data_IF_488529424817
#
_entry.id   IF_488529424817
#
_cell.length_a   1.000
_cell.length_b   1.000
_cell.length_c   1.000
_cell.angle_alpha   90.00
_cell.angle_beta   90.00
_cell.angle_gamma   90.00
#
_symmetry.space_group_name_H-M   'P 1'
#
loop_
_entity.id
_entity.type
_entity.pdbx_description
1 polymer ?
#
# COMPACT_ATOMS: atom_id res chain seq x y z
N UNK A 1 59.20 17.82 -16.59
CA UNK A 1 57.82 18.24 -15.81
C UNK A 1 56.89 17.19 -16.13
N UNK A 2 56.33 16.98 -15.15
CA UNK A 2 55.49 15.99 -14.67
C UNK A 2 54.22 16.47 -14.42
N UNK A 3 53.36 16.35 -15.32
CA UNK A 3 52.07 16.91 -14.97
C UNK A 3 51.45 15.74 -13.96
N UNK A 4 50.69 16.19 -12.58
CA UNK A 4 49.77 14.96 -11.50
C UNK A 4 48.68 15.38 -12.48
N UNK A 5 47.71 14.46 -12.56
CA UNK A 5 46.54 14.35 -12.79
C UNK A 5 45.65 14.03 -12.01
N UNK A 6 45.39 15.29 -11.01
CA UNK A 6 44.51 14.72 -9.74
C UNK A 6 42.96 14.65 -10.17
N UNK A 7 42.51 12.67 -10.19
CA UNK A 7 41.57 13.15 -10.52
C UNK A 7 40.66 12.60 -8.98
N UNK A 8 39.78 14.10 -9.04
CA UNK A 8 38.44 13.99 -8.14
C UNK A 8 37.55 13.22 -8.32
N UNK A 9 37.64 11.96 -6.93
CA UNK A 9 36.37 11.01 -7.01
C UNK A 9 35.28 11.90 -6.69
N UNK A 10 34.33 12.70 -7.09
CA UNK A 10 32.86 13.29 -6.37
C UNK A 10 32.22 11.61 -6.11
N UNK A 11 32.54 11.48 -4.62
CA UNK A 11 31.53 10.75 -3.69
C UNK A 11 30.32 11.17 -4.04
N UNK A 12 29.11 10.88 -4.87
CA UNK A 12 28.03 10.83 -4.78
C UNK A 12 26.95 10.13 -3.31
N UNK A 13 27.24 10.95 -2.55
CA UNK A 13 26.34 10.47 -0.96
C UNK A 13 24.77 9.84 -1.14
N UNK A 14 24.34 9.19 -1.65
CA UNK A 14 22.75 9.04 -1.95
C UNK A 14 22.62 9.34 -0.42
N UNK A 15 22.19 10.19 0.06
CA UNK A 15 21.44 10.34 1.36
C UNK A 15 19.75 9.86 1.36
N UNK A 16 20.39 8.58 1.46
CA UNK A 16 18.80 7.89 1.97
C UNK A 16 18.16 8.33 3.02
N UNK A 17 17.06 9.34 2.40
CA UNK A 17 16.33 9.54 2.69
C UNK A 17 15.21 9.00 4.13
N UNK A 18 15.78 9.28 5.29
CA UNK A 18 15.07 8.50 6.67
C UNK A 18 13.72 8.66 6.75
N UNK A 19 13.05 7.28 6.57
CA UNK A 19 11.89 7.29 7.10
C UNK A 19 11.58 8.10 8.63
N UNK A 20 10.35 8.58 8.69
CA UNK A 20 9.91 9.12 10.04
C UNK A 20 8.36 8.72 10.70
N UNK A 21 8.38 8.63 11.43
CA UNK A 21 7.13 8.17 12.43
C UNK A 21 6.47 9.38 12.43
N UNK A 22 5.03 9.26 11.79
CA UNK A 22 3.56 10.36 12.03
C UNK A 22 3.11 10.13 12.71
N UNK A 23 2.24 10.95 12.91
CA UNK A 23 0.60 10.44 13.71
C UNK A 23 -0.61 11.57 13.08
N UNK A 24 -1.21 11.01 12.99
CA UNK A 24 -2.39 12.29 12.47
C UNK A 24 -3.97 11.83 13.08
N UNK A 25 -4.92 12.00 13.17
CA UNK A 25 -6.14 11.69 13.40
C UNK A 25 -7.60 11.04 12.87
N UNK A 26 -7.79 9.80 13.25
CA UNK A 26 -9.15 9.25 12.88
C UNK A 26 -10.28 9.59 12.35
N UNK A 27 -10.98 9.64 11.92
CA UNK A 27 -12.58 10.58 11.86
C UNK A 27 -13.30 10.27 13.28
N UNK A 28 -12.88 9.13 14.05
CA UNK A 28 -13.01 9.46 15.71
C UNK A 28 -12.56 9.28 16.86
N UNK A 29 -11.25 10.49 16.16
CA UNK A 29 -10.24 10.99 17.03
C UNK A 29 -9.42 9.86 17.52
N UNK A 30 -9.32 8.79 16.79
CA UNK A 30 -8.29 7.71 17.42
C UNK A 30 -7.02 8.07 16.59
N UNK A 31 -5.78 8.36 17.70
CA UNK A 31 -4.11 8.74 17.00
C UNK A 31 -3.80 7.72 15.83
N UNK A 32 -3.60 7.82 14.61
CA UNK A 32 -3.12 6.94 13.72
C UNK A 32 -1.78 7.20 13.20
N UNK A 33 -0.84 5.76 13.80
CA UNK A 33 0.74 6.15 13.53
C UNK A 33 0.91 5.93 12.16
N UNK A 34 1.84 6.35 11.56
CA UNK A 34 2.07 6.00 10.28
C UNK A 34 3.85 6.08 9.96
N UNK A 35 4.38 4.74 8.95
CA UNK A 35 5.51 6.01 8.40
C UNK A 35 5.86 6.36 7.15
N UNK A 36 6.80 7.94 7.18
CA UNK A 36 6.45 8.29 5.95
C UNK A 36 7.83 8.13 5.71
N UNK A 37 7.66 7.94 4.08
CA UNK A 37 9.30 8.06 3.29
C UNK A 37 9.02 8.62 2.41
N UNK A 38 9.66 9.91 2.32
CA UNK A 38 9.77 10.90 1.48
C UNK A 38 10.75 10.87 0.24
N UNK A 39 10.20 11.22 -1.03
CA UNK A 39 10.65 11.51 -2.39
C UNK A 39 10.35 12.45 -3.01
N UNK A 40 11.76 13.23 -2.77
CA UNK A 40 11.68 14.67 -3.57
C UNK A 40 10.56 15.83 -3.22
N UNK A 41 9.58 16.06 -4.26
CA UNK A 41 8.74 17.40 -4.26
C UNK A 41 7.56 16.21 -3.04
N UNK A 42 7.14 14.91 -3.39
CA UNK A 42 6.12 14.47 -2.60
C UNK A 42 5.19 14.20 -3.72
N UNK A 43 5.02 14.76 -5.31
CA UNK A 43 4.01 14.75 -5.88
C UNK A 43 3.50 13.19 -6.43
N UNK A 44 4.50 12.48 -6.35
CA UNK A 44 3.41 11.36 -6.58
C UNK A 44 3.59 10.19 -5.35
N UNK A 45 2.44 9.70 -4.55
CA UNK A 45 2.38 9.40 -3.57
C UNK A 45 1.47 7.89 -3.55
N UNK A 46 2.38 6.69 -2.89
CA UNK A 46 1.76 6.14 -2.39
C UNK A 46 1.14 5.53 -1.10
N UNK A 47 0.10 5.69 -0.17
CA UNK A 47 -0.59 5.15 0.65
C UNK A 47 -0.46 3.43 0.69
N UNK A 48 0.39 2.74 1.96
CA UNK A 48 0.57 1.59 2.24
C UNK A 48 -0.15 0.82 3.17
N UNK A 49 -0.89 -0.34 2.78
CA UNK A 49 -2.17 -0.25 4.33
C UNK A 49 -1.61 -2.28 4.44
N UNK A 50 -1.69 -2.16 5.75
CA UNK A 50 -0.71 -3.50 5.49
C UNK A 50 -1.93 -4.64 6.39
N UNK A 51 -1.60 -6.07 6.01
CA UNK A 51 -2.51 -7.54 6.18
C UNK A 51 -3.08 -7.67 7.73
N UNK A 52 -3.90 -8.14 7.76
CA UNK A 52 -4.41 -8.50 8.97
C UNK A 52 -3.22 -9.09 10.44
N UNK A 53 -3.26 -8.78 11.33
CA UNK A 53 -2.48 -8.85 12.42
C UNK A 53 -1.41 -8.19 12.44
N UNK A 54 -0.94 -7.49 11.48
CA UNK A 54 0.27 -7.42 11.41
C UNK A 54 0.51 -5.25 11.57
N UNK A 55 1.43 -4.31 11.01
CA UNK A 55 1.61 -3.39 11.50
C UNK A 55 2.30 -2.64 10.34
N UNK A 56 2.56 -1.37 9.93
CA UNK A 56 3.59 -0.54 8.79
C UNK A 56 4.87 -1.69 8.43
N UNK A 57 5.36 -2.01 9.14
CA UNK A 57 6.58 -2.67 9.10
C UNK A 57 6.61 -4.03 8.33
N UNK A 58 5.41 -3.74 7.53
CA UNK A 58 5.14 -5.02 6.31
C UNK A 58 6.14 -4.52 5.38
N UNK A 59 6.42 -3.12 5.33
CA UNK A 59 6.47 -2.23 4.12
C UNK A 59 7.77 -1.96 4.31
N UNK A 60 8.86 -2.29 5.23
CA UNK A 60 10.13 -1.53 5.42
C UNK A 60 11.08 -1.97 4.72
N UNK A 61 10.63 -3.14 4.09
CA UNK A 61 11.51 -3.57 2.27
C UNK A 61 10.85 -2.74 0.91
N UNK A 62 9.64 -2.29 1.11
CA UNK A 62 9.03 -2.52 0.13
C UNK A 62 8.85 -0.78 -0.53
N UNK A 63 8.81 0.30 1.26
CA UNK A 63 8.41 2.06 0.76
C UNK A 63 9.84 2.42 -0.15
N UNK A 64 11.16 1.69 0.70
CA UNK A 64 12.61 1.90 0.22
C UNK A 64 12.27 2.01 -1.22
N UNK A 65 11.82 0.70 -1.68
CA UNK A 65 11.91 0.03 -3.26
C UNK A 65 11.09 1.37 -4.05
N UNK A 66 10.01 1.57 -3.62
CA UNK A 66 8.89 2.15 -4.13
C UNK A 66 9.60 4.00 -4.06
N UNK A 67 10.63 4.07 -3.25
CA UNK A 67 11.35 5.42 -3.63
C UNK A 67 12.20 5.34 -4.80
N UNK A 68 12.54 4.30 -4.67
CA UNK A 68 13.54 4.37 -5.90
C UNK A 68 12.86 4.60 -7.47
N UNK A 69 11.84 3.77 -7.22
CA UNK A 69 10.76 3.92 -8.55
C UNK A 69 10.11 5.30 -8.53
N UNK A 70 10.88 6.65 -7.71
CA UNK A 70 10.19 7.99 -7.49
C UNK A 70 8.96 8.28 -6.76
N UNK A 71 8.36 7.35 -5.93
CA UNK A 71 7.00 7.72 -5.23
C UNK A 71 7.35 8.17 -3.91
N UNK A 72 6.95 8.79 -3.29
CA UNK A 72 6.64 8.62 -2.04
C UNK A 72 5.77 7.85 -0.90
N UNK A 73 6.27 7.35 0.29
CA UNK A 73 5.18 6.47 0.50
C UNK A 73 4.43 6.72 1.84
N UNK A 74 3.69 6.94 2.51
CA UNK A 74 3.05 6.22 3.96
C UNK A 74 2.51 4.96 4.02
N UNK A 75 3.30 4.30 5.06
CA UNK A 75 2.89 3.23 5.40
C UNK A 75 2.12 3.43 6.96
N UNK A 76 1.01 2.88 6.75
CA UNK A 76 -0.08 3.35 8.20
C UNK A 76 -0.33 2.04 8.76
N UNK A 77 -0.28 2.17 10.25
CA UNK A 77 -1.01 1.36 11.24
C UNK A 77 -1.91 1.21 11.20
N UNK A 78 -3.04 0.46 10.63
CA UNK A 78 -4.39 0.58 10.99
C UNK A 78 -4.87 -0.08 12.27
N UNK A 79 -6.20 -0.01 12.46
CA UNK A 79 -6.73 -0.39 13.99
C UNK A 79 -6.87 -1.68 14.13
N UNK A 80 -6.99 -2.44 12.86
CA UNK A 80 -6.62 -4.05 13.22
C UNK A 80 -5.39 -4.57 12.51
N UNK A 81 -4.71 -4.55 13.91
CA UNK A 81 -3.60 -5.35 13.80
C UNK A 81 -2.81 -5.46 14.69
N UNK A 82 -0.85 -5.63 14.85
CA UNK A 82 -0.76 -6.44 15.65
C UNK A 82 0.65 -6.15 15.72
N UNK A 83 1.87 -6.92 15.04
CA UNK A 83 3.04 -6.87 14.93
C UNK A 83 3.91 -7.51 14.18
N UNK A 84 4.73 -6.90 13.00
CA UNK A 84 5.50 -7.46 12.13
C UNK A 84 7.12 -6.81 11.91
N UNK A 85 8.09 -7.84 11.46
CA UNK A 85 9.30 -7.45 11.01
C UNK A 85 9.82 -6.39 12.30
N UNK A 86 9.76 -6.44 13.58
CA UNK A 86 9.68 -6.06 14.88
C UNK A 86 9.04 -4.58 15.37
N UNK A 87 8.19 -4.20 14.19
CA UNK A 87 7.58 -3.22 13.92
C UNK A 87 5.71 -3.40 15.06
N UNK A 88 5.72 -2.75 16.15
CA UNK A 88 4.07 -2.67 16.29
C UNK A 88 3.52 -1.95 16.43
N UNK A 89 2.10 -2.25 16.02
CA UNK A 89 1.08 -1.25 15.87
C UNK A 89 0.72 -0.41 16.50
N UNK A 90 1.04 0.63 16.41
CA UNK A 90 0.68 1.52 17.81
C UNK A 90 -0.95 2.61 17.96
N UNK A 91 -1.47 2.10 16.68
CA UNK A 91 -3.15 2.58 16.65
C UNK A 91 -3.71 1.49 16.87
N UNK A 92 -3.69 -0.25 16.90
CA UNK A 92 -4.14 -0.97 17.19
C UNK A 92 -4.04 -1.05 18.66
N UNK A 93 -2.63 -0.74 19.06
CA UNK A 93 -2.86 -0.90 20.90
C UNK A 93 -3.30 0.32 21.25
N UNK A 94 -3.40 1.67 21.07
CA UNK A 94 -4.18 2.95 21.34
C UNK A 94 -5.77 2.27 20.58
N UNK A 95 -6.51 2.11 19.93
CA UNK A 95 -7.73 1.32 19.68
C UNK A 95 -8.25 0.37 20.81
N UNK A 96 -7.34 -0.49 21.28
CA UNK A 96 -7.97 -1.49 22.24
C UNK A 96 -7.64 -0.83 23.88
N UNK A 97 -6.42 -0.13 23.36
CA UNK A 97 -6.56 0.81 25.15
C UNK A 97 -8.02 1.70 25.24
N UNK A 98 -8.61 2.29 24.30
CA UNK A 98 -9.19 2.94 24.40
C UNK A 98 -10.79 2.72 24.36
N UNK A 99 -11.13 0.76 23.96
CA UNK A 99 -12.04 0.60 23.90
C UNK A 99 -12.84 0.62 22.54
N UNK A 100 -11.96 1.39 21.57
CA UNK A 100 -12.75 1.16 20.08
C UNK A 100 -12.91 0.11 19.37
N UNK A 101 -13.63 -0.19 18.74
CA UNK A 101 -13.91 -1.49 17.42
C UNK A 101 -12.90 -1.40 17.09
N UNK A 102 -12.50 -2.98 15.77
CA UNK A 102 -10.94 -2.75 15.48
C UNK A 102 -11.41 -4.35 15.05
N UNK A 103 -12.74 -4.16 14.24
CA UNK A 103 -12.66 -4.90 13.35
C UNK A 103 -11.78 -4.59 11.98
N UNK A 104 -12.29 -5.70 10.78
CA UNK A 104 -11.38 -5.52 9.75
C UNK A 104 -11.92 -3.74 9.20
N UNK A 105 -13.37 -4.04 9.00
CA UNK A 105 -14.09 -2.97 8.44
C UNK A 105 -14.21 -1.73 9.28
N UNK A 106 -13.58 -2.03 10.29
CA UNK A 106 -13.55 -0.21 10.95
C UNK A 106 -12.34 0.43 11.05
N UNK A 107 -10.87 -0.37 10.40
CA UNK A 107 -10.19 0.08 9.92
C UNK A 107 -10.33 0.65 8.64
N UNK A 108 -11.67 0.62 7.68
CA UNK A 108 -12.10 1.79 6.57
C UNK A 108 -11.78 3.45 7.28
N UNK A 109 -11.89 3.74 8.11
CA UNK A 109 -11.78 4.92 8.88
C UNK A 109 -10.32 5.24 8.86
N UNK A 110 -9.60 4.75 8.95
CA UNK A 110 -8.16 4.96 9.39
C UNK A 110 -7.78 5.02 7.73
N UNK A 111 -7.88 4.31 6.91
CA UNK A 111 -7.61 4.13 5.33
C UNK A 111 -8.09 5.91 4.55
N UNK A 112 -9.35 6.11 5.22
CA UNK A 112 -9.83 7.45 5.02
C UNK A 112 -8.95 8.70 5.18
N UNK A 113 -8.77 8.63 6.69
CA UNK A 113 -7.98 9.61 7.50
C UNK A 113 -6.70 9.78 7.26
N UNK A 114 -5.96 8.50 6.64
CA UNK A 114 -4.45 8.47 5.82
C UNK A 114 -4.80 8.98 4.64
N UNK A 115 -6.05 9.26 4.04
CA UNK A 115 -6.00 9.87 2.39
C UNK A 115 -6.24 11.37 2.72
N UNK A 116 -6.93 11.78 3.38
CA UNK A 116 -6.99 13.37 3.77
C UNK A 116 -5.93 13.70 3.98
N UNK A 117 -5.63 12.91 5.12
CA UNK A 117 -3.74 13.89 5.60
C UNK A 117 -2.91 13.63 4.74
N UNK A 118 -2.32 13.25 3.75
CA UNK A 118 -1.62 13.01 2.72
C UNK A 118 -2.69 13.78 1.70
N UNK A 119 -3.56 14.28 1.06
CA UNK A 119 -3.83 14.77 0.29
C UNK A 119 -3.48 16.57 1.03
N UNK A 120 -3.49 16.74 2.52
CA UNK A 120 -4.00 18.22 3.17
C UNK A 120 -1.92 18.43 3.53
N UNK A 121 -1.73 17.47 3.83
CA UNK A 121 -0.19 17.30 3.96
C UNK A 121 0.83 18.28 2.84
N UNK A 122 0.82 16.98 1.81
CA UNK A 122 1.51 16.81 0.74
C UNK A 122 0.82 17.50 -0.84
N UNK A 123 -0.39 17.21 -0.65
CA UNK A 123 -1.31 17.55 -1.85
C UNK A 123 -0.42 17.45 -3.42
N UNK A 124 -0.37 15.88 -3.29
CA UNK A 124 0.42 15.47 -4.57
C UNK A 124 -0.42 15.32 -5.51
N UNK A 125 0.20 15.35 -6.59
CA UNK A 125 -0.11 15.26 -8.37
C UNK A 125 -0.61 14.06 -8.69
N UNK A 126 -0.36 12.91 -7.73
CA UNK A 126 -0.60 11.73 -8.12
C UNK A 126 -0.67 10.87 -6.90
N UNK A 127 -2.03 10.21 -6.28
CA UNK A 127 -2.01 9.33 -4.81
C UNK A 127 -2.69 7.95 -5.36
N UNK A 128 -2.16 7.00 -4.76
CA UNK A 128 -2.12 5.85 -5.10
C UNK A 128 -2.06 5.38 -4.22
N UNK A 129 -3.25 4.11 -4.09
CA UNK A 129 -3.46 3.59 -2.71
C UNK A 129 -3.07 1.73 -2.72
N UNK A 130 -2.31 1.51 -1.92
CA UNK A 130 -1.85 0.24 -2.11
C UNK A 130 -2.50 -0.93 -0.33
N UNK A 131 -2.53 -1.62 -0.57
CA UNK A 131 -3.53 -2.90 0.49
C UNK A 131 -3.23 -4.14 0.01
N UNK A 132 -3.26 -4.86 1.39
CA UNK A 132 -2.13 -5.91 1.61
C UNK A 132 -3.50 -6.79 2.04
N UNK A 133 -4.23 -7.81 1.31
CA UNK A 133 -5.16 -8.80 2.53
C UNK A 133 -6.62 -8.49 2.82
N UNK A 134 -6.78 -8.03 3.40
CA UNK A 134 -8.16 -7.09 4.01
C UNK A 134 -8.10 -5.61 3.49
N UNK A 135 -6.78 -5.18 4.07
CA UNK A 135 -6.62 -4.00 3.28
C UNK A 135 -6.60 -3.68 2.18
N UNK A 136 -6.67 -4.85 1.19
CA UNK A 136 -6.55 -4.77 -0.21
C UNK A 136 -8.09 -4.52 -0.72
N UNK A 137 -8.66 -5.41 0.02
CA UNK A 137 -10.43 -5.24 -0.19
C UNK A 137 -11.08 -4.15 0.39
N UNK A 138 -10.65 -3.54 1.22
CA UNK A 138 -10.69 -2.22 1.76
C UNK A 138 -10.49 -1.00 0.91
N UNK A 139 -9.42 -1.13 -0.30
CA UNK A 139 -8.73 0.04 -0.78
C UNK A 139 -9.72 -0.18 -2.06
N UNK A 140 -9.64 -1.03 -2.65
CA UNK A 140 -11.00 -2.02 -3.67
C UNK A 140 -12.10 -1.10 -3.39
N UNK A 141 -12.48 -1.53 -2.21
CA UNK A 141 -13.84 -0.58 -2.22
C UNK A 141 -13.78 1.00 -1.76
N UNK A 142 -12.70 1.47 -1.51
CA UNK A 142 -12.67 2.78 -1.42
C UNK A 142 -12.55 3.45 -2.96
N UNK A 143 -12.01 2.96 -3.95
CA UNK A 143 -11.79 3.20 -5.28
C UNK A 143 -13.25 3.33 -5.64
N UNK A 144 -13.96 2.52 -5.54
CA UNK A 144 -15.38 2.27 -5.84
C UNK A 144 -16.46 3.35 -5.46
N UNK A 145 -16.12 3.13 -3.83
CA UNK A 145 -16.98 4.38 -3.24
C UNK A 145 -16.47 6.07 -3.38
N UNK A 146 -15.38 6.28 -3.99
CA UNK A 146 -15.03 7.56 -3.85
C UNK A 146 -13.74 7.17 -5.35
N UNK A 147 -14.82 7.25 -6.43
CA UNK A 147 -14.13 6.74 -7.58
C UNK A 147 -13.13 7.94 -8.68
N UNK A 148 -12.93 9.38 -7.80
CA UNK A 148 -12.48 10.49 -8.34
C UNK A 148 -11.67 10.94 -7.01
N UNK A 149 -11.59 10.10 -6.23
CA UNK A 149 -10.72 10.50 -4.90
C UNK A 149 -9.08 10.42 -5.09
N UNK A 150 -8.84 9.15 -6.14
CA UNK A 150 -7.71 8.28 -6.38
C UNK A 150 -7.18 8.29 -8.00
N UNK A 151 -6.01 7.73 -8.25
CA UNK A 151 -5.26 8.02 -9.35
C UNK A 151 -4.87 6.90 -9.62
N UNK A 152 -5.07 5.34 -8.99
CA UNK A 152 -5.08 4.54 -8.86
C UNK A 152 -5.04 3.80 -7.83
N UNK A 153 -4.94 2.13 -8.07
CA UNK A 153 -5.28 1.40 -6.85
C UNK A 153 -4.42 -0.59 -6.85
N UNK A 154 -3.59 -0.83 -5.91
CA UNK A 154 -2.94 -1.83 -5.99
C UNK A 154 -3.59 -2.44 -4.55
N UNK A 155 -3.97 -3.98 -4.96
CA UNK A 155 -4.56 -4.65 -4.21
C UNK A 155 -3.71 -6.13 -4.25
N UNK A 156 -3.30 -6.09 -3.11
CA UNK A 156 -2.27 -7.82 -2.83
C UNK A 156 -3.17 -8.77 -2.04
N UNK A 157 -3.97 -9.43 -2.77
CA UNK A 157 -4.70 -10.96 -2.16
C UNK A 157 -6.01 -10.53 -1.35
N UNK A 158 -6.88 -10.04 -2.66
CA UNK A 158 -8.09 -9.22 -1.93
C UNK A 158 -9.05 -10.33 -1.68
N UNK A 159 -10.73 -10.20 -1.37
CA UNK A 159 -11.29 -11.09 -1.01
C UNK A 159 -12.61 -10.51 -0.71
N UNK A 160 -13.70 -11.34 -0.34
CA UNK A 160 -15.03 -10.82 0.26
C UNK A 160 -14.99 -11.26 1.50
N UNK A 161 -13.93 -10.48 2.38
CA UNK A 161 -13.87 -11.08 3.94
C UNK A 161 -14.45 -10.18 4.89
N UNK A 162 -15.54 -9.69 4.71
CA UNK A 162 -16.75 -8.79 5.83
C UNK A 162 -18.24 -9.20 6.02
N UNK A 163 -17.90 -10.47 5.76
CA UNK A 163 -19.62 -11.42 6.22
C UNK A 163 -20.90 -11.16 5.25
N UNK A 164 -20.20 -10.11 3.70
CA UNK A 164 -21.28 -10.36 2.97
C UNK A 164 -19.94 -11.09 1.67
N UNK A 165 -21.22 -11.80 0.84
CA UNK A 165 -20.65 -12.47 -0.30
C UNK A 165 -19.84 -11.36 -1.45
N UNK A 166 -20.39 -9.76 -1.62
CA UNK A 166 -20.64 -8.96 -2.34
C UNK A 166 -20.10 -7.64 -2.06
N UNK A 167 -19.28 -7.00 -0.53
CA UNK A 167 -19.02 -6.07 -0.03
C UNK A 167 -18.14 -4.95 -0.46
N UNK A 168 -17.31 -6.21 -1.29
CA UNK A 168 -16.14 -5.16 -2.17
C UNK A 168 -16.48 -4.94 -3.37
N UNK A 169 -17.13 -6.29 -3.99
CA UNK A 169 -17.81 -6.03 -5.74
C UNK A 169 -18.79 -5.11 -5.87
N UNK A 170 -19.84 -5.13 -4.96
CA UNK A 170 -20.47 -3.94 -5.21
C UNK A 170 -20.05 -2.63 -5.48
N UNK A 171 -18.94 -2.28 -5.09
CA UNK A 171 -17.89 -1.06 -4.33
C UNK A 171 -16.85 -0.95 -5.98
N UNK A 172 -16.43 -2.18 -6.58
CA UNK A 172 -15.39 -2.41 -7.16
C UNK A 172 -16.15 -2.08 -9.04
N UNK A 173 -17.32 -2.36 -9.02
CA UNK A 173 -17.97 -2.44 -10.20
C UNK A 173 -18.10 -0.29 -10.36
N UNK A 174 -17.72 0.86 -9.42
CA UNK A 174 -17.80 1.93 -9.77
C UNK A 174 -16.48 2.80 -9.99
N UNK A 175 -15.36 1.41 -9.86
CA UNK A 175 -13.74 1.66 -9.62
C UNK A 175 -13.71 2.42 -11.43
N UNK A 176 -12.99 4.11 -11.12
CA UNK A 176 -13.23 4.07 -13.25
C UNK A 176 -11.66 4.72 -12.72
N UNK A 177 -10.42 4.31 -12.15
CA UNK A 177 -9.21 4.56 -12.22
C UNK A 177 -8.43 3.02 -12.87
N UNK A 178 -6.99 3.37 -12.95
CA UNK A 178 -6.54 1.98 -13.31
C UNK A 178 -5.96 1.47 -12.07
N UNK A 179 -6.45 -0.26 -12.03
CA UNK A 179 -6.43 -0.87 -10.80
C UNK A 179 -5.84 -2.05 -11.40
N UNK A 180 -4.56 -2.95 -10.16
CA UNK A 180 -3.54 -3.63 -10.24
C UNK A 180 -4.19 -5.25 -9.42
N UNK A 181 -4.35 -6.08 -9.57
CA UNK A 181 -4.82 -6.94 -8.58
C UNK A 181 -3.55 -8.29 -8.57
N UNK A 182 -3.14 -8.97 -7.36
CA UNK A 182 -2.39 -9.86 -7.59
C UNK A 182 -2.74 -10.78 -6.57
N UNK A 183 -1.86 -11.81 -6.23
CA UNK A 183 -1.76 -12.94 -4.69
C UNK A 183 -1.26 -14.20 -4.86
N UNK A 184 -0.59 -15.28 -4.32
CA UNK A 184 -0.68 -16.13 -4.34
C UNK A 184 -1.73 -16.94 -5.37
N UNK A 185 -0.81 -17.89 -5.85
CA UNK A 185 -1.42 -18.95 -7.24
C UNK A 185 -2.55 -18.83 -6.85
N UNK A 186 -2.77 -20.02 -5.52
CA UNK A 186 -3.87 -20.36 -4.96
C UNK A 186 -5.62 -19.68 -4.59
N UNK A 187 -4.68 -18.14 -4.65
CA UNK A 187 -6.13 -17.17 -4.24
C UNK A 187 -6.93 -16.40 -5.10
N UNK A 188 -6.52 -17.13 -6.27
CA UNK A 188 -7.58 -16.36 -7.78
C UNK A 188 -9.07 -16.47 -7.63
N UNK A 189 -9.45 -18.09 -6.89
CA UNK A 189 -10.62 -17.44 -7.00
C UNK A 189 -11.66 -17.03 -5.76
N UNK A 190 -10.82 -16.68 -5.15
CA UNK A 190 -11.11 -15.36 -4.03
C UNK A 190 -11.28 -13.93 -4.20
N UNK A 191 -10.99 -13.98 -5.54
CA UNK A 191 -11.00 -12.19 -5.89
C UNK A 191 -11.26 -12.17 -7.20
N UNK A 192 -11.29 -13.26 -7.98
CA UNK A 192 -11.62 -13.48 -9.55
C UNK A 192 -12.87 -12.39 -9.82
N UNK A 193 -13.74 -12.79 -8.88
CA UNK A 193 -15.20 -12.30 -9.20
C UNK A 193 -15.24 -10.70 -8.82
N UNK A 194 -14.47 -10.30 -7.97
CA UNK A 194 -14.26 -8.72 -7.98
C UNK A 194 -13.53 -8.08 -9.83
N UNK A 195 -12.29 -8.69 -9.51
CA UNK A 195 -11.53 -8.96 -10.54
C UNK A 195 -12.56 -8.23 -12.12
N UNK A 196 -13.41 -9.27 -12.42
CA UNK A 196 -14.36 -9.19 -13.13
C UNK A 196 -15.28 -7.95 -13.20
N UNK A 197 -15.82 -7.63 -12.21
CA UNK A 197 -16.81 -6.72 -12.25
C UNK A 197 -16.16 -5.06 -12.02
N UNK A 198 -14.86 -5.05 -12.35
CA UNK A 198 -14.45 -3.59 -12.24
C UNK A 198 -14.25 -3.33 -13.60
N UNK A 199 -15.26 -2.48 -14.35
CA UNK A 199 -15.01 -1.47 -15.23
C UNK A 199 -13.92 -1.24 -16.41
N UNK A 200 -13.82 -1.45 -17.74
CA UNK A 200 -12.75 -0.58 -18.44
C UNK A 200 -12.24 -2.00 -18.76
N UNK A 201 -10.67 -1.24 -19.34
CA UNK A 201 -9.87 -2.16 -20.01
C UNK A 201 -8.16 -1.56 -19.18
N UNK A 202 -8.45 -0.73 -18.31
CA UNK A 202 -7.22 -0.66 -17.48
C UNK A 202 -7.22 -0.89 -16.03
N UNK A 203 -7.96 -2.46 -16.05
CA UNK A 203 -7.46 -3.17 -14.89
C UNK A 203 -6.70 -4.15 -15.32
N UNK A 204 -5.44 -4.99 -14.48
CA UNK A 204 -5.06 -5.33 -14.97
C UNK A 204 -4.50 -6.78 -13.45
N UNK A 205 -3.99 -7.72 -14.03
CA UNK A 205 -3.83 -8.38 -12.85
C UNK A 205 -2.51 -9.38 -12.86
N UNK A 206 -1.44 -9.99 -12.03
CA UNK A 206 -0.48 -10.65 -11.63
C UNK A 206 -0.83 -12.30 -11.04
N UNK A 207 -0.31 -12.98 -11.40
CA UNK A 207 -0.31 -14.18 -11.07
C UNK A 207 1.05 -15.40 -11.01
N UNK A 208 1.71 -15.29 -10.03
CA UNK A 208 3.08 -15.91 -10.71
C UNK A 208 2.80 -17.04 -10.65
N UNK A 209 3.98 -17.88 -11.61
CA UNK A 209 4.32 -18.98 -11.92
C UNK A 209 3.97 -20.48 -10.68
N UNK A 210 4.64 -19.54 -9.97
CA UNK A 210 4.93 -20.70 -8.32
C UNK A 210 3.65 -20.61 -7.48
N UNK A 211 4.05 -21.12 -6.25
CA UNK A 211 2.97 -20.84 -5.31
C UNK A 211 2.24 -19.58 -5.05
N UNK A 212 3.52 -18.67 -5.23
CA UNK A 212 3.41 -17.39 -4.56
C UNK A 212 3.36 -17.45 -3.30
N UNK A 213 3.08 -16.01 -2.92
CA UNK A 213 2.67 -15.53 -1.42
C UNK A 213 1.79 -14.51 -1.08
N UNK A 214 0.80 -14.59 -0.17
CA UNK A 214 -0.30 -14.07 0.54
C UNK A 214 -0.09 -12.57 0.79
N UNK A 215 -0.56 -11.32 -0.11
CA UNK A 215 -0.65 -10.43 0.65
C UNK A 215 0.76 -9.46 -0.01
N UNK A 216 1.20 -8.20 0.26
CA UNK A 216 2.26 -7.71 0.17
C UNK A 216 3.65 -8.05 0.46
N UNK A 217 4.03 -9.07 1.05
CA UNK A 217 4.67 -9.83 1.77
C UNK A 217 5.39 -10.53 -0.06
N UNK A 218 4.74 -10.80 -0.47
CA UNK A 218 5.03 -11.37 -1.96
C UNK A 218 6.09 -10.89 -2.25
N UNK A 219 6.52 -9.13 -2.11
CA UNK A 219 8.05 -8.25 -2.75
C UNK A 219 9.14 -8.63 -1.19
N UNK A 220 8.73 -9.18 -0.55
CA UNK A 220 9.77 -9.32 0.06
C UNK A 220 11.38 -10.07 -0.43
N UNK A 221 12.46 -9.63 0.10
CA UNK A 221 13.26 -10.35 -0.84
C UNK A 221 13.64 -11.42 0.15
N UNK A 222 13.28 -12.17 1.03
CA UNK A 222 13.47 -13.62 1.12
C UNK A 222 12.68 -14.73 0.58
N UNK A 223 11.51 -14.28 -0.18
CA UNK A 223 11.30 -14.72 -1.54
C UNK A 223 11.59 -15.05 -2.68
N UNK A 224 12.25 -16.02 -3.51
CA UNK A 224 12.71 -16.34 -4.16
C UNK A 224 11.85 -15.68 -5.74
N UNK A 225 10.51 -15.63 -5.75
CA UNK A 225 9.65 -15.50 -6.69
C UNK A 225 9.30 -14.08 -7.02
N UNK A 226 10.03 -12.68 -5.70
CA UNK A 226 9.46 -11.62 -5.30
C UNK A 226 9.69 -10.75 -6.93
N UNK A 227 10.51 -11.18 -7.63
CA UNK A 227 11.04 -10.43 -9.11
C UNK A 227 9.70 -10.08 -9.65
N UNK A 228 8.96 -11.16 -10.05
CA UNK A 228 7.94 -11.55 -11.09
C UNK A 228 7.16 -10.34 -10.31
N UNK A 229 6.46 -10.33 -9.30
CA UNK A 229 5.63 -9.47 -8.50
C UNK A 229 6.02 -8.15 -8.52
N UNK A 230 7.55 -7.45 -8.38
CA UNK A 230 8.01 -6.33 -8.52
C UNK A 230 7.97 -6.19 -10.30
N UNK A 231 8.26 -6.58 -11.07
CA UNK A 231 8.36 -6.91 -12.46
C UNK A 231 6.93 -6.31 -13.23
N UNK A 232 5.65 -6.81 -12.23
CA UNK A 232 4.40 -6.76 -12.65
C UNK A 232 4.13 -5.17 -12.28
N UNK A 233 4.47 -5.00 -10.53
CA UNK A 233 3.88 -3.92 -10.00
C UNK A 233 5.22 -2.74 -10.86
N UNK A 234 6.03 -2.90 -11.22
CA UNK A 234 7.10 -1.78 -12.24
C UNK A 234 6.15 -1.46 -13.18
N UNK A 235 5.58 -2.33 -14.21
CA UNK A 235 4.89 -2.39 -15.41
C UNK A 235 3.57 -1.54 -14.89
N UNK A 236 3.12 -1.73 -13.79
CA UNK A 236 1.68 -1.26 -14.06
C UNK A 236 2.03 0.41 -13.40
N UNK A 237 3.08 0.99 -12.49
CA UNK A 237 3.33 2.04 -11.97
C UNK A 237 3.76 2.84 -12.86
N UNK A 238 4.33 2.29 -14.21
CA UNK A 238 4.40 2.76 -15.35
C UNK A 238 3.94 3.28 -16.49
N UNK A 239 2.81 2.29 -16.41
CA UNK A 239 1.24 2.56 -17.20
C UNK A 239 0.80 3.81 -17.01
N UNK A 240 0.53 4.30 -15.69
CA UNK A 240 -0.61 5.29 -15.20
C UNK A 240 0.52 6.67 -15.01
#
# INVERSE_FOLDING_TARGET
MKLILSLLLLSLVSLAQAQKTIEFPSKDGLTVTADAYEKGDNKQFILLFHQAGWSRGEYQEIAPKLNTLGYACLAVDQRSGGAVNGVKNETATRAKAAGKATSYADAFQDIEAAIEYVRKQYNPDKLIVWGSSYSSALVLKFAGDQPEALDAVLSFSPGEYFGSKDFVSKSAQNIKVPSFITSSKSEKSSWWGIHKVIPGDQKTYYLPDTKGNHGSRALWDKFSDNQGYWEAVEVFLSSI
#
